data_IF_321102511709
#
_entry.id   IF_321102511709
#
_cell.length_a   1.000
_cell.length_b   1.000
_cell.length_c   1.000
_cell.angle_alpha   90.00
_cell.angle_beta   90.00
_cell.angle_gamma   90.00
#
_symmetry.space_group_name_H-M   'P 1'
#
loop_
_entity.id
_entity.type
_entity.pdbx_description
1 polymer ?
#
# COMPACT_ATOMS: atom_id res chain seq x y z
N UNK A 1 26.78 10.12 10.02
CA UNK A 1 26.22 9.00 11.11
C UNK A 1 28.14 8.06 11.08
N UNK A 2 28.18 7.75 12.26
CA UNK A 2 29.56 7.32 12.86
C UNK A 2 30.98 7.32 12.36
N UNK A 3 31.07 8.18 13.14
CA UNK A 3 33.39 8.54 13.39
C UNK A 3 33.62 7.53 13.61
N UNK A 4 33.45 6.56 14.15
CA UNK A 4 34.10 4.98 14.51
C UNK A 4 33.87 3.99 13.31
N UNK A 5 33.26 4.06 11.92
CA UNK A 5 33.21 3.03 11.03
C UNK A 5 34.40 3.16 10.07
N UNK A 6 35.01 2.45 9.74
CA UNK A 6 36.16 2.35 9.10
C UNK A 6 35.25 2.64 7.70
N UNK A 7 35.66 3.55 6.20
CA UNK A 7 34.99 3.81 5.03
C UNK A 7 35.06 2.98 4.15
N UNK A 8 35.15 0.92 4.86
CA UNK A 8 35.56 0.00 4.06
C UNK A 8 33.96 -1.19 5.03
N UNK A 9 33.45 -0.56 6.14
CA UNK A 9 32.34 -0.94 7.12
C UNK A 9 31.44 -1.71 6.34
N UNK A 10 31.36 -3.21 6.19
CA UNK A 10 30.08 -3.31 5.53
C UNK A 10 29.18 -3.27 5.17
N UNK A 11 28.16 -3.72 4.35
CA UNK A 11 26.64 -3.30 4.12
C UNK A 11 26.02 -4.14 4.98
N UNK A 12 24.74 -4.47 5.93
CA UNK A 12 24.04 -5.13 6.12
C UNK A 12 22.77 -4.76 5.98
N UNK A 13 22.20 -5.54 4.48
CA UNK A 13 20.69 -4.56 4.26
C UNK A 13 19.37 -5.44 4.27
N UNK A 14 18.46 -5.16 4.90
CA UNK A 14 17.20 -5.68 4.84
C UNK A 14 16.61 -5.03 3.86
N UNK A 15 15.41 -6.11 3.22
CA UNK A 15 14.80 -5.31 1.72
C UNK A 15 13.56 -6.05 2.40
N UNK A 16 12.31 -4.87 1.93
CA UNK A 16 11.22 -5.46 2.18
C UNK A 16 10.17 -4.48 1.41
N UNK A 17 8.99 -4.86 1.26
CA UNK A 17 8.01 -3.57 -0.01
C UNK A 17 6.60 -3.14 0.87
N UNK A 18 6.31 -2.15 0.50
CA UNK A 18 5.34 -1.42 1.47
C UNK A 18 3.60 -1.40 0.49
N UNK A 19 3.93 -1.85 -0.73
CA UNK A 19 2.74 -2.21 -1.29
C UNK A 19 1.96 -3.89 -1.08
N UNK A 20 0.88 -3.55 -1.43
CA UNK A 20 0.04 -5.05 -1.30
C UNK A 20 -1.03 -5.27 -2.45
N UNK A 21 -1.51 -6.19 -2.99
CA UNK A 21 -2.35 -6.60 -3.60
C UNK A 21 -4.02 -5.59 -3.21
N UNK A 22 -4.06 -4.60 -4.25
CA UNK A 22 -5.65 -4.18 -3.73
C UNK A 22 -6.31 -3.37 -5.24
N UNK A 23 -7.61 -2.62 -4.85
CA UNK A 23 -8.32 -2.01 -5.48
C UNK A 23 -8.13 -0.23 -5.79
N UNK A 24 -7.50 -0.52 -6.45
CA UNK A 24 -7.05 1.14 -6.91
C UNK A 24 -8.21 2.12 -7.42
N UNK A 25 -8.55 3.58 -7.44
CA UNK A 25 -9.20 3.76 -8.01
C UNK A 25 -9.40 4.50 -9.15
N UNK A 26 -10.10 4.46 -10.43
CA UNK A 26 -9.57 4.82 -11.50
C UNK A 26 -9.50 6.61 -11.71
N UNK A 27 -8.80 7.13 -13.03
CA UNK A 27 -9.01 8.36 -12.46
C UNK A 27 -10.12 9.36 -13.12
N UNK A 28 -11.03 7.78 -13.70
CA UNK A 28 -12.23 8.60 -13.76
C UNK A 28 -13.16 7.94 -13.41
N UNK A 29 -13.86 7.78 -12.37
CA UNK A 29 -14.25 6.70 -11.83
C UNK A 29 -15.75 6.54 -11.11
N UNK A 30 -16.10 7.58 -11.26
CA UNK A 30 -17.47 8.10 -11.32
C UNK A 30 -18.46 7.62 -12.38
N UNK A 31 -19.35 6.18 -11.98
CA UNK A 31 -19.96 5.60 -12.73
C UNK A 31 -21.04 5.06 -11.84
N UNK A 32 -21.91 4.11 -12.17
CA UNK A 32 -23.46 3.91 -11.65
C UNK A 32 -24.46 2.95 -12.48
N UNK A 33 -25.28 2.56 -11.83
CA UNK A 33 -26.06 1.16 -12.75
C UNK A 33 -26.95 0.78 -11.66
N UNK A 34 -28.52 0.82 -12.28
CA UNK A 34 -29.61 0.80 -11.66
C UNK A 34 -29.69 1.24 -10.25
N UNK A 35 -29.93 2.64 -10.11
CA UNK A 35 -29.70 3.65 -9.00
C UNK A 35 -29.25 3.46 -8.10
N UNK A 36 -27.50 2.90 -7.93
CA UNK A 36 -26.34 2.65 -7.10
C UNK A 36 -25.52 3.45 -8.01
N UNK A 37 -24.42 4.41 -6.80
CA UNK A 37 -23.01 5.04 -7.21
C UNK A 37 -22.47 4.09 -6.86
N UNK A 38 -21.25 3.97 -8.47
CA UNK A 38 -20.23 3.06 -8.15
C UNK A 38 -19.07 3.83 -8.36
N UNK A 39 -17.93 3.17 -8.28
CA UNK A 39 -16.51 3.98 -7.98
C UNK A 39 -15.68 2.94 -9.05
N UNK A 40 -15.24 2.85 -10.18
CA UNK A 40 -14.37 1.89 -11.41
C UNK A 40 -13.18 1.93 -10.66
N UNK A 41 -12.14 1.02 -9.89
CA UNK A 41 -11.38 -0.20 -9.99
C UNK A 41 -10.37 -0.69 -10.76
N UNK A 42 -9.28 -0.04 -10.74
CA UNK A 42 -8.35 -1.34 -11.36
C UNK A 42 -7.77 -2.29 -10.62
N UNK A 43 -7.33 -3.05 -10.89
CA UNK A 43 -6.55 -4.52 -9.88
C UNK A 43 -4.89 -3.98 -9.33
N UNK A 44 -4.42 -3.80 -8.59
CA UNK A 44 -3.36 -3.52 -8.78
C UNK A 44 -2.54 -4.64 -8.04
N UNK A 45 -1.05 -5.68 -8.34
CA UNK A 45 -1.08 -6.69 -8.37
C UNK A 45 -1.65 -7.74 -8.19
N UNK A 46 -1.43 -8.65 -8.08
CA UNK A 46 -2.05 -10.41 -7.94
C UNK A 46 -3.36 -10.49 -6.91
N UNK A 47 -4.43 -9.35 -7.16
CA UNK A 47 -5.25 -9.54 -5.99
C UNK A 47 -6.35 -10.75 -5.81
N UNK A 48 -6.27 -11.70 -4.90
CA UNK A 48 -7.09 -12.54 -4.77
C UNK A 48 -8.82 -11.93 -5.04
N UNK A 49 -9.48 -11.69 -6.01
CA UNK A 49 -10.73 -10.79 -5.77
C UNK A 49 -11.61 -11.00 -5.09
N UNK A 50 -11.96 -12.40 -4.98
CA UNK A 50 -13.15 -12.81 -4.16
C UNK A 50 -12.86 -12.15 -2.38
N UNK A 51 -11.93 -12.19 -1.78
CA UNK A 51 -11.63 -12.07 -0.49
C UNK A 51 -12.07 -10.44 -0.36
N UNK A 52 -12.42 -9.29 -1.88
CA UNK A 52 -12.84 -8.01 -1.41
C UNK A 52 -14.44 -7.88 -1.77
N UNK A 53 -14.96 -9.14 -1.87
CA UNK A 53 -16.70 -9.37 -2.06
C UNK A 53 -16.95 -9.11 -0.17
N UNK A 54 -18.22 -8.14 -0.59
CA UNK A 54 -18.64 -8.40 1.21
C UNK A 54 -18.06 -7.42 2.33
N UNK A 55 -16.88 -7.03 2.20
CA UNK A 55 -16.79 -6.24 2.78
C UNK A 55 -16.89 -5.03 2.67
N UNK A 56 -16.87 -4.65 4.46
CA UNK A 56 -17.22 -2.79 4.90
C UNK A 56 -15.61 -2.47 4.61
N UNK A 57 -15.88 -1.25 3.56
CA UNK A 57 -14.70 -0.56 2.81
C UNK A 57 -14.19 1.09 2.81
N UNK A 58 -13.39 0.78 3.68
CA UNK A 58 -12.61 2.57 3.55
C UNK A 58 -12.17 3.31 2.26
N UNK A 59 -11.35 4.13 2.13
CA UNK A 59 -10.70 4.48 1.09
C UNK A 59 -9.46 4.88 1.70
N UNK A 60 -8.31 5.12 1.55
CA UNK A 60 -6.63 5.38 1.52
C UNK A 60 -6.45 5.47 0.37
N UNK A 61 -5.74 6.84 0.75
CA UNK A 61 -4.51 7.36 -0.60
C UNK A 61 -3.45 8.85 -0.33
N UNK A 62 -3.48 9.45 -1.27
CA UNK A 62 -2.77 10.42 -1.94
C UNK A 62 -3.50 11.86 -2.51
N UNK A 63 -3.57 12.95 -2.21
CA UNK A 63 -4.28 14.10 -3.33
C UNK A 63 -3.09 15.00 -3.68
N UNK A 64 -2.82 15.17 -4.81
CA UNK A 64 -1.84 16.87 -4.99
C UNK A 64 -2.92 17.53 -5.51
N UNK A 65 -2.56 18.56 -4.60
CA UNK A 65 -3.37 19.68 -4.85
C UNK A 65 -2.35 21.07 -4.74
N UNK A 66 -3.15 21.93 -5.65
CA UNK A 66 -2.95 23.42 -5.98
C UNK A 66 -2.07 24.65 -4.99
N UNK A 67 -1.00 24.76 -4.89
CA UNK A 67 -0.65 25.67 -3.92
C UNK A 67 0.06 26.77 -4.14
N UNK A 68 -0.47 27.59 -4.99
CA UNK A 68 0.03 29.04 -5.50
C UNK A 68 0.37 28.52 -7.02
N UNK A 69 1.83 28.82 -7.17
CA UNK A 69 2.15 28.36 -8.05
C UNK A 69 2.71 26.81 -8.47
N UNK A 70 2.85 26.43 -7.42
CA UNK A 70 3.40 25.23 -6.50
C UNK A 70 2.35 23.75 -6.98
N UNK A 71 2.71 22.92 -5.96
CA UNK A 71 1.34 21.85 -5.62
C UNK A 71 2.33 21.22 -4.54
N UNK A 72 1.11 20.81 -3.43
CA UNK A 72 1.06 20.07 -1.93
C UNK A 72 0.92 18.76 -2.19
N UNK A 73 1.19 17.68 -1.36
CA UNK A 73 0.44 16.64 -1.22
C UNK A 73 0.09 16.23 0.23
N UNK A 74 -1.42 15.77 -0.04
CA UNK A 74 -1.75 15.39 1.20
C UNK A 74 -2.17 13.58 1.09
N UNK A 75 -1.87 13.63 2.51
CA UNK A 75 -2.22 12.06 2.99
C UNK A 75 -4.20 12.05 3.57
N UNK A 76 -4.86 11.17 2.53
CA UNK A 76 -6.08 10.97 3.06
C UNK A 76 -6.44 9.24 3.24
N UNK A 77 -7.50 9.31 4.37
CA UNK A 77 -7.58 7.83 4.99
C UNK A 77 -9.03 8.12 5.46
N UNK A 78 -10.29 7.42 5.00
CA UNK A 78 -11.55 7.30 5.81
C UNK A 78 -11.69 5.54 6.06
N UNK A 79 -11.50 5.20 7.65
CA UNK A 79 -11.83 4.02 8.17
C UNK A 79 -13.46 3.93 8.34
N UNK A 80 -13.98 4.67 7.97
CA UNK A 80 -15.76 4.62 8.03
C UNK A 80 -16.07 3.23 7.13
N UNK A 81 -17.07 2.56 6.77
CA UNK A 81 -17.29 1.86 5.98
C UNK A 81 -18.25 2.36 4.83
N UNK A 82 -18.05 3.12 3.50
CA UNK A 82 -18.50 3.92 2.97
C UNK A 82 -18.64 3.08 1.21
N UNK A 83 -18.02 1.92 1.28
CA UNK A 83 -18.21 1.39 0.18
C UNK A 83 -18.50 0.17 0.21
N UNK A 84 -18.84 -0.99 -0.89
CA UNK A 84 -18.96 -2.44 -0.10
C UNK A 84 -19.16 -2.66 -1.88
N UNK A 85 -18.06 -3.86 -1.86
CA UNK A 85 -18.83 -5.03 -3.81
C UNK A 85 -19.87 -6.06 -3.32
N UNK A 86 -20.76 -6.13 -3.45
CA UNK A 86 -22.05 -6.96 -3.48
C UNK A 86 -21.85 -8.46 -3.80
N UNK A 87 -21.60 -9.55 -3.43
CA UNK A 87 -21.58 -10.93 -4.20
C UNK A 87 -22.85 -11.09 -4.53
N UNK A 88 -22.98 -11.41 -5.55
CA UNK A 88 -24.01 -12.12 -6.36
C UNK A 88 -24.74 -13.12 -5.54
N UNK A 89 -26.37 -13.12 -5.18
CA UNK A 89 -26.74 -14.10 -4.25
C UNK A 89 -26.63 -15.73 -4.87
N UNK A 90 -26.83 -16.39 -4.20
CA UNK A 90 -26.21 -17.89 -4.92
C UNK A 90 -27.61 -18.52 -5.38
N UNK A 91 -28.93 -17.80 -5.45
CA UNK A 91 -30.21 -18.58 -5.79
C UNK A 91 -29.95 -18.19 -7.35
N UNK A 92 -29.41 -16.86 -7.89
CA UNK A 92 -28.63 -16.64 -9.39
C UNK A 92 -27.74 -16.99 -9.93
N UNK A 93 -26.75 -17.82 -8.75
CA UNK A 93 -25.40 -18.43 -9.49
C UNK A 93 -25.51 -19.94 -8.65
N UNK A 94 -26.42 -20.73 -9.13
CA UNK A 94 -26.69 -21.79 -8.46
C UNK A 94 -25.57 -22.54 -8.36
N UNK A 95 -24.65 -22.78 -9.07
CA UNK A 95 -23.57 -23.53 -9.37
C UNK A 95 -22.21 -23.22 -9.33
N UNK A 96 -22.61 -21.98 -8.52
CA UNK A 96 -20.76 -21.44 -8.07
C UNK A 96 -20.24 -22.09 -7.09
N UNK A 97 -20.73 -23.05 -5.99
CA UNK A 97 -19.83 -23.77 -5.64
C UNK A 97 -19.40 -25.24 -5.93
N UNK A 98 -19.93 -25.55 -6.94
CA UNK A 98 -19.60 -26.53 -7.69
C UNK A 98 -18.43 -25.82 -8.97
N UNK A 99 -18.72 -25.08 -9.68
CA UNK A 99 -18.06 -24.26 -10.73
C UNK A 99 -17.32 -23.33 -10.51
N UNK A 100 -16.71 -23.22 -9.25
CA UNK A 100 -15.99 -21.80 -9.04
C UNK A 100 -16.51 -20.64 -9.15
N UNK A 101 -16.34 -19.62 -8.00
CA UNK A 101 -16.70 -18.08 -8.41
C UNK A 101 -15.66 -17.39 -9.54
N UNK A 102 -16.19 -17.27 -11.03
CA UNK A 102 -15.74 -16.43 -11.73
C UNK A 102 -15.79 -14.91 -11.97
N UNK A 103 -14.92 -13.98 -11.46
CA UNK A 103 -15.49 -12.32 -11.07
C UNK A 103 -14.60 -11.92 -12.43
N UNK A 104 -15.42 -11.48 -13.03
CA UNK A 104 -14.63 -10.05 -14.32
C UNK A 104 -14.42 -9.15 -13.31
N UNK A 105 -12.82 -8.34 -13.22
CA UNK A 105 -12.59 -7.26 -12.41
C UNK A 105 -13.40 -5.98 -12.90
N UNK A 106 -13.28 -5.97 -14.61
CA UNK A 106 -14.17 -4.75 -14.73
C UNK A 106 -15.59 -4.28 -14.49
N UNK A 107 -16.19 -5.40 -14.34
CA UNK A 107 -18.14 -5.66 -14.26
C UNK A 107 -18.35 -6.04 -12.85
N UNK A 108 -17.85 -6.86 -11.96
CA UNK A 108 -17.77 -7.45 -10.82
C UNK A 108 -17.34 -6.92 -9.60
N UNK A 109 -16.36 -5.92 -9.80
CA UNK A 109 -15.28 -5.28 -8.35
C UNK A 109 -15.85 -3.89 -8.46
N UNK A 110 -16.43 -3.02 -9.41
CA UNK A 110 -16.93 -1.59 -8.68
C UNK A 110 -18.07 -1.54 -7.74
N UNK A 111 -17.11 -0.83 -6.46
CA UNK A 111 -17.48 -0.51 -5.33
C UNK A 111 -18.92 0.25 -4.98
N UNK A 112 -19.82 -0.06 -4.18
CA UNK A 112 -21.18 0.59 -4.57
C UNK A 112 -20.75 1.61 -3.54
N UNK A 113 -21.47 3.10 -3.77
CA UNK A 113 -20.82 4.11 -2.29
C UNK A 113 -22.17 4.55 -2.14
N UNK A 114 -23.58 4.44 -2.58
CA UNK A 114 -24.36 4.56 -2.33
C UNK A 114 -25.36 4.64 -3.61
N UNK A 115 -26.74 5.63 -3.29
CA UNK A 115 -28.16 5.26 -3.86
C UNK A 115 -27.75 6.61 -4.70
N UNK A 116 -28.74 6.31 -6.04
CA UNK A 116 -28.53 7.51 -6.57
C UNK A 116 -28.13 7.53 -7.85
N UNK A 117 -28.19 8.68 -9.27
CA UNK A 117 -27.61 8.48 -10.19
C UNK A 117 -26.17 9.08 -9.92
N UNK A 118 -25.38 8.53 -10.71
CA UNK A 118 -23.58 8.63 -11.01
C UNK A 118 -23.43 10.44 -11.18
N UNK A 119 -22.62 11.02 -10.43
CA UNK A 119 -22.60 12.49 -10.65
C UNK A 119 -20.83 12.62 -11.07
N UNK A 120 -20.17 13.28 -12.11
CA UNK A 120 -18.92 13.33 -12.25
C UNK A 120 -18.39 14.13 -11.36
N UNK A 121 -17.06 13.72 -10.77
CA UNK A 121 -16.52 14.50 -9.93
C UNK A 121 -16.91 14.12 -8.44
N UNK A 122 -18.04 13.49 -8.04
CA UNK A 122 -18.46 12.92 -6.80
C UNK A 122 -17.31 12.38 -6.09
N UNK A 123 -16.91 11.23 -6.49
CA UNK A 123 -15.76 11.13 -5.92
C UNK A 123 -14.28 12.13 -5.07
N UNK A 124 -14.15 13.11 -6.38
CA UNK A 124 -13.26 13.44 -6.04
C UNK A 124 -13.53 14.51 -4.75
N UNK A 125 -14.69 14.83 -5.07
CA UNK A 125 -15.51 15.94 -3.81
C UNK A 125 -15.29 15.38 -2.35
N UNK A 126 -15.50 14.09 -2.51
CA UNK A 126 -15.36 12.93 -1.52
C UNK A 126 -14.20 12.90 -0.82
N UNK A 127 -13.17 13.16 -1.70
CA UNK A 127 -11.58 12.82 -1.38
C UNK A 127 -11.27 14.44 -0.74
N UNK A 128 -11.63 15.49 -1.27
CA UNK A 128 -11.46 17.24 -1.47
C UNK A 128 -11.81 17.36 0.63
N UNK A 129 -13.35 16.49 0.74
CA UNK A 129 -13.73 17.08 1.97
C UNK A 129 -12.76 16.32 3.18
N UNK A 130 -12.22 15.15 2.89
CA UNK A 130 -11.21 14.18 3.83
C UNK A 130 -9.89 15.09 4.15
N UNK A 131 -9.37 16.09 3.49
CA UNK A 131 -8.35 17.07 3.24
C UNK A 131 -8.58 17.89 3.81
N UNK A 132 -9.93 18.90 3.47
CA UNK A 132 -9.97 19.54 4.10
C UNK A 132 -9.59 20.90 2.96
N UNK A 133 -9.68 20.47 1.66
CA UNK A 133 -9.34 21.60 0.26
C UNK A 133 -10.57 21.37 -0.82
N UNK A 134 -10.67 22.52 -1.35
CA UNK A 134 -11.74 22.66 -2.97
C UNK A 134 -10.85 21.42 -3.65
N UNK A 135 -12.48 21.14 -4.18
CA UNK A 135 -12.28 20.02 -5.14
C UNK A 135 -11.75 20.51 -6.65
N UNK A 136 -11.55 22.05 -7.08
CA UNK A 136 -11.18 22.48 -7.87
C UNK A 136 -9.73 22.56 -8.01
N UNK A 137 -9.28 22.38 -7.00
CA UNK A 137 -7.43 22.50 -6.72
C UNK A 137 -6.96 20.96 -6.91
N UNK A 138 -7.69 20.28 -6.55
CA UNK A 138 -7.20 19.21 -7.08
C UNK A 138 -6.42 18.80 -8.21
N UNK A 139 -5.37 18.23 -8.14
CA UNK A 139 -4.40 18.03 -9.65
C UNK A 139 -4.36 16.68 -9.95
N UNK A 140 -4.31 16.00 -9.02
CA UNK A 140 -4.31 14.23 -9.38
C UNK A 140 -4.57 13.95 -7.82
N UNK A 141 -4.89 12.31 -7.71
CA UNK A 141 -4.81 11.37 -7.13
C UNK A 141 -4.50 10.31 -7.40
N UNK A 142 -4.29 9.23 -6.20
CA UNK A 142 -3.69 8.08 -6.15
C UNK A 142 -4.54 7.58 -4.87
N UNK A 143 -5.77 6.39 -4.87
CA UNK A 143 -6.31 6.07 -3.75
C UNK A 143 -6.68 4.66 -4.23
N UNK A 144 -7.02 4.14 -3.18
CA UNK A 144 -7.21 2.97 -3.05
C UNK A 144 -8.45 2.00 -2.25
N UNK A 145 -9.47 1.47 -2.39
CA UNK A 145 -10.06 0.77 -0.71
C UNK A 145 -9.17 0.06 -0.09
N UNK A 146 -9.95 -0.26 1.35
CA UNK A 146 -9.00 -0.99 2.09
C UNK A 146 -10.13 -1.64 3.41
N UNK A 147 -10.13 -3.02 4.09
CA UNK A 147 -10.78 -3.23 4.47
C UNK A 147 -10.81 -2.31 5.73
N UNK A 148 -12.07 -2.53 6.53
CA UNK A 148 -12.03 -1.40 7.65
C UNK A 148 -11.83 -2.01 8.91
N UNK A 149 -11.93 -3.22 8.88
CA UNK A 149 -12.06 -4.40 10.04
C UNK A 149 -10.23 -4.29 10.54
N UNK A 150 -10.56 -3.82 11.77
CA UNK A 150 -9.50 -3.60 12.84
C UNK A 150 -8.54 -5.11 12.46
N UNK A 151 -6.98 -4.90 12.43
CA UNK A 151 -6.30 -6.21 12.52
C UNK A 151 -6.24 -6.39 13.95
N UNK A 152 -6.21 -8.08 14.13
CA UNK A 152 -6.23 -8.71 16.03
C UNK A 152 -5.41 -9.31 15.66
N UNK A 153 -5.39 -10.03 17.09
CA UNK A 153 -4.93 -10.95 17.40
C UNK A 153 -6.14 -12.46 17.48
N UNK A 154 -5.76 -13.43 16.70
CA UNK A 154 -7.11 -14.60 16.64
C UNK A 154 -5.95 -15.90 16.96
N UNK A 155 -7.13 -16.83 17.15
CA UNK A 155 -7.14 -18.12 17.93
C UNK A 155 -7.79 -18.13 19.11
N UNK A 156 -8.10 -19.33 19.64
CA UNK A 156 -8.78 -19.40 21.32
C UNK A 156 -7.65 -18.58 21.99
N UNK A 157 -6.46 -18.80 22.04
CA UNK A 157 -5.40 -18.74 22.76
C UNK A 157 -4.61 -17.11 22.10
N UNK A 158 -5.33 -16.86 21.00
CA UNK A 158 -4.40 -15.29 20.63
C UNK A 158 -3.30 -15.45 20.01
N UNK A 159 -3.11 -17.04 19.01
CA UNK A 159 -1.64 -17.42 18.59
C UNK A 159 -1.25 -17.07 17.68
N UNK A 160 -2.63 -16.14 16.49
CA UNK A 160 -2.58 -15.88 15.35
C UNK A 160 -2.09 -14.61 15.47
N UNK A 161 -1.97 -14.12 13.60
CA UNK A 161 -2.13 -12.55 13.73
C UNK A 161 -2.78 -11.92 12.52
N UNK A 162 -3.94 -11.90 12.54
CA UNK A 162 -4.87 -11.85 11.83
C UNK A 162 -4.89 -9.95 10.81
N UNK A 163 -4.31 -9.91 9.90
CA UNK A 163 -4.68 -8.33 9.48
C UNK A 163 -4.21 -8.03 7.98
N UNK A 164 -5.01 -7.51 7.16
CA UNK A 164 -4.54 -7.18 5.71
C UNK A 164 -3.00 -6.54 5.24
N UNK A 165 -2.72 -6.84 4.14
CA UNK A 165 -1.38 -6.63 4.20
C UNK A 165 -0.34 -7.28 4.95
N UNK A 166 -0.49 -8.22 5.25
CA UNK A 166 0.75 -8.63 6.03
C UNK A 166 1.94 -8.43 5.45
N UNK A 167 1.80 -9.45 3.87
CA UNK A 167 2.42 -9.37 3.01
C UNK A 167 2.12 -7.80 2.26
N UNK A 168 3.21 -7.07 2.44
CA UNK A 168 4.95 -7.34 3.50
C UNK A 168 5.06 -6.49 4.21
N UNK A 169 4.26 -5.63 5.04
CA UNK A 169 4.41 -4.58 5.98
C UNK A 169 4.59 -5.53 7.31
N UNK A 170 4.84 -6.81 7.29
CA UNK A 170 5.24 -7.62 8.76
C UNK A 170 6.26 -7.12 8.25
N UNK A 171 7.05 -7.87 7.26
CA UNK A 171 8.65 -7.66 7.24
C UNK A 171 9.16 -5.97 7.21
N UNK A 172 8.08 -5.32 6.46
CA UNK A 172 8.85 -3.58 7.05
C UNK A 172 8.46 -3.38 8.30
N UNK A 173 7.63 -3.46 9.08
CA UNK A 173 7.62 -3.04 10.71
C UNK A 173 9.22 -4.34 11.57
N UNK A 174 8.98 -5.58 11.08
CA UNK A 174 10.07 -6.27 11.74
C UNK A 174 11.72 -5.80 11.41
N UNK A 175 11.48 -5.67 10.51
CA UNK A 175 12.69 -4.29 9.94
C UNK A 175 12.94 -3.22 10.11
N UNK A 176 11.87 -2.14 10.33
CA UNK A 176 12.12 -0.87 11.07
C UNK A 176 12.50 -1.38 12.45
N UNK A 177 12.02 -2.08 13.38
CA UNK A 177 11.81 -2.39 14.72
C UNK A 177 13.53 -3.00 14.97
N UNK A 178 13.93 -3.32 13.96
CA UNK A 178 14.90 -4.16 14.16
C UNK A 178 16.27 -3.26 14.21
N UNK A 179 16.23 -2.29 13.06
CA UNK A 179 17.08 -1.21 12.80
C UNK A 179 16.86 0.08 14.10
N UNK A 180 15.63 0.27 14.89
CA UNK A 180 15.44 1.19 15.72
C UNK A 180 16.26 0.37 17.24
N UNK A 181 16.28 -0.79 17.48
CA UNK A 181 17.00 -1.25 18.15
C UNK A 181 18.10 -1.18 18.33
N UNK A 182 18.76 -1.15 16.94
CA UNK A 182 20.65 -1.29 16.58
C UNK A 182 20.74 0.14 16.91
N UNK A 183 20.14 1.27 16.50
CA UNK A 183 20.38 2.52 16.58
C UNK A 183 20.45 2.64 17.89
N UNK A 184 19.70 2.38 19.03
CA UNK A 184 19.36 2.40 20.64
C UNK A 184 20.26 2.06 21.22
N UNK A 185 21.28 1.09 20.92
CA UNK A 185 22.25 0.48 21.43
C UNK A 185 23.54 1.36 21.89
N UNK A 186 23.42 2.73 21.11
CA UNK A 186 24.93 3.14 21.36
C UNK A 186 26.28 2.74 20.88
N UNK A 187 26.89 3.30 20.09
CA UNK A 187 28.50 3.00 19.77
C UNK A 187 28.85 1.99 20.28
N UNK A 188 28.65 1.10 21.63
CA UNK A 188 29.59 0.58 22.53
C UNK A 188 30.34 -0.56 21.53
N UNK A 189 31.25 -0.88 22.01
CA UNK A 189 32.12 -2.05 21.55
C UNK A 189 32.16 -3.23 20.66
N UNK A 190 30.68 -3.36 20.86
CA UNK A 190 30.16 -4.96 19.91
C UNK A 190 29.08 -3.97 18.94
N UNK A 191 28.74 -2.72 18.60
CA UNK A 191 28.15 -2.28 17.67
C UNK A 191 29.11 -2.49 16.67
N UNK A 192 28.73 -3.90 15.87
CA UNK A 192 29.65 -4.34 14.36
C UNK A 192 30.08 -3.79 13.68
N UNK A 193 30.81 -4.20 12.92
CA UNK A 193 31.83 -2.96 11.84
C UNK A 193 30.80 -3.11 10.62
N UNK A 194 29.24 -3.14 11.13
CA UNK A 194 28.37 -3.30 9.37
C UNK A 194 28.00 -1.81 9.79
N UNK A 195 27.26 -1.36 8.26
CA UNK A 195 26.29 -0.36 8.57
C UNK A 195 24.99 -0.67 8.05
N UNK A 196 24.05 -1.02 9.00
CA UNK A 196 22.87 -1.29 8.98
C UNK A 196 22.07 -0.40 7.99
N UNK A 197 21.15 -1.05 6.85
CA UNK A 197 20.66 -0.32 5.71
C UNK A 197 19.49 -1.33 5.75
N UNK A 198 18.18 -0.50 5.96
CA UNK A 198 17.05 -0.97 5.85
C UNK A 198 16.43 -0.43 4.75
N UNK A 199 15.76 -1.17 3.48
CA UNK A 199 15.26 -0.86 2.00
C UNK A 199 14.06 -0.93 1.56
N UNK A 200 12.77 -0.40 1.67
CA UNK A 200 11.52 -0.35 2.06
C UNK A 200 11.05 -0.33 0.74
N UNK A 201 10.71 -0.88 -0.03
CA UNK A 201 9.67 -0.17 -1.70
C UNK A 201 8.91 -0.72 -1.95
N UNK A 202 8.45 0.38 -3.04
CA UNK A 202 7.11 0.34 -3.98
C UNK A 202 7.14 -0.66 -4.95
N UNK A 203 5.74 -0.72 -5.14
CA UNK A 203 5.82 -1.46 -6.60
C UNK A 203 6.25 -2.88 -7.05
N UNK A 204 6.65 -3.93 -5.49
CA UNK A 204 6.91 -5.16 -5.78
C UNK A 204 5.98 -5.77 -5.95
N UNK A 205 4.32 -5.70 -5.86
CA UNK A 205 3.30 -6.75 -6.62
C UNK A 205 3.10 -6.21 -8.21
N UNK A 206 3.73 -5.75 -8.77
CA UNK A 206 3.55 -4.98 -10.06
C UNK A 206 4.81 -5.26 -10.73
N UNK A 207 5.69 -5.95 -10.35
CA UNK A 207 6.93 -5.85 -10.68
C UNK A 207 8.29 -5.48 -10.89
N UNK A 208 8.21 -4.05 -9.68
CA UNK A 208 9.65 -3.28 -9.04
C UNK A 208 9.61 -2.67 -10.09
N UNK A 209 9.62 -2.37 -11.91
CA UNK A 209 10.10 -1.67 -12.75
C UNK A 209 9.31 -0.34 -12.03
N UNK A 210 10.10 0.43 -11.37
CA UNK A 210 9.67 2.21 -11.15
C UNK A 210 10.83 2.85 -10.54
N UNK A 211 10.88 4.03 -10.66
CA UNK A 211 11.24 4.96 -9.41
C UNK A 211 11.40 4.33 -7.94
N UNK A 212 11.46 3.90 -7.65
CA UNK A 212 10.45 3.40 -6.04
C UNK A 212 10.54 2.56 -6.02
N UNK A 213 10.65 1.80 -6.65
CA UNK A 213 10.74 -0.30 -7.14
C UNK A 213 12.23 -0.70 -6.18
N UNK A 214 12.61 -1.98 -6.21
CA UNK A 214 13.68 -2.76 -5.96
C UNK A 214 14.45 -2.62 -7.38
N UNK A 215 13.66 -2.63 -8.64
CA UNK A 215 14.56 -2.87 -9.97
C UNK A 215 14.74 -1.52 -10.00
N UNK A 216 14.51 -0.67 -9.34
CA UNK A 216 14.94 0.82 -9.62
C UNK A 216 16.26 1.59 -9.27
N UNK A 217 16.31 2.52 -9.21
CA UNK A 217 18.17 3.32 -9.23
C UNK A 217 17.94 3.78 -7.53
N UNK A 218 16.76 3.50 -6.81
CA UNK A 218 16.65 4.45 -5.45
C UNK A 218 17.80 4.13 -4.70
N UNK A 219 17.68 2.44 -4.09
CA UNK A 219 18.91 2.03 -3.20
C UNK A 219 20.60 2.17 -3.66
N UNK A 220 20.99 2.06 -4.93
CA UNK A 220 21.72 2.33 -5.44
C UNK A 220 22.69 3.79 -5.41
N UNK A 221 21.66 4.84 -5.84
CA UNK A 221 21.97 6.09 -5.54
C UNK A 221 21.88 6.36 -4.44
N UNK A 222 21.40 6.36 -3.44
CA UNK A 222 21.47 6.07 -2.27
C UNK A 222 22.75 6.08 -1.32
N UNK A 223 22.76 4.32 -1.37
CA UNK A 223 24.04 3.85 -0.86
C UNK A 223 25.68 4.26 -1.74
N UNK A 224 25.45 4.90 -3.16
CA UNK A 224 26.58 5.57 -3.35
C UNK A 224 26.82 7.14 -2.78
N UNK A 225 25.56 8.18 -2.48
CA UNK A 225 25.79 9.18 -1.97
C UNK A 225 26.29 8.91 -0.82
N UNK A 226 25.84 8.30 0.04
CA UNK A 226 25.37 8.71 1.56
C UNK A 226 26.86 7.69 2.10
N UNK A 227 27.17 6.58 1.56
CA UNK A 227 27.94 5.07 1.60
C UNK A 227 29.64 4.95 1.28
N UNK A 228 29.47 5.65 0.12
CA UNK A 228 30.50 5.16 -0.93
C UNK A 228 31.16 4.08 -1.48
N UNK A 229 29.44 3.34 -1.88
CA UNK A 229 29.61 2.09 -2.45
C UNK A 229 30.74 1.49 -3.30
N UNK A 230 30.89 2.26 -3.90
CA UNK A 230 32.32 1.79 -4.86
C UNK A 230 33.68 1.43 -4.17
N UNK A 231 33.84 1.72 -2.91
CA UNK A 231 34.80 1.12 -2.48
C UNK A 231 34.26 -0.03 -1.35
N UNK A 232 33.18 -0.50 -1.62
CA UNK A 232 33.30 -1.17 -0.24
C UNK A 232 32.32 -2.99 -0.50
N UNK A 233 32.10 -3.79 0.09
CA UNK A 233 32.09 -4.87 0.10
C UNK A 233 30.64 -5.42 0.70
N UNK A 234 29.98 -5.88 -0.17
CA UNK A 234 28.63 -6.23 0.82
C UNK A 234 28.94 -7.65 0.85
N UNK A 235 28.58 -8.17 2.69
CA UNK A 235 28.40 -8.98 3.07
C UNK A 235 27.43 -9.59 3.42
N UNK A 236 27.06 -9.65 2.57
CA UNK A 236 25.42 -10.39 2.81
C UNK A 236 23.77 -9.50 2.37
N UNK A 237 23.01 -10.35 1.69
CA UNK A 237 21.65 -9.19 1.86
C UNK A 237 20.92 -10.41 2.25
N UNK A 238 19.69 -10.24 3.32
CA UNK A 238 18.56 -10.72 3.58
C UNK A 238 17.50 -10.17 3.43
N UNK A 239 16.88 -10.96 1.97
CA UNK A 239 15.84 -10.57 0.95
C UNK A 239 14.50 -10.77 2.15
N UNK A 240 13.75 -10.43 3.21
CA UNK A 240 12.75 -10.93 3.50
C UNK A 240 11.37 -10.86 2.56
N UNK A 241 10.68 -11.88 1.87
CA UNK A 241 9.59 -11.53 0.96
C UNK A 241 8.72 -12.94 1.41
#
# INVERSE_FOLDING_TARGET
VDADRGTDAPLRIIGAHTDSPNLRVKPVPDHGALGLRQVGVEVYGSALLNSWLDRDLGVSGRLVVRDGDGRVEHLVRDDRPVARIPQLAIHLDRDVNDKGLVLNPQNHLSPVMGSGMAEPGAFVATLAAMADVDPTDILAFDAMFHDVAPSCLSGPDEEFVSAPRLDDLLSCHAGTEALIAVAGQGSGQDAGQTVPVLALFDHEEVGSVSATGAAGPLLVRTLRRFVNLDERHVRGAMVLS
#
